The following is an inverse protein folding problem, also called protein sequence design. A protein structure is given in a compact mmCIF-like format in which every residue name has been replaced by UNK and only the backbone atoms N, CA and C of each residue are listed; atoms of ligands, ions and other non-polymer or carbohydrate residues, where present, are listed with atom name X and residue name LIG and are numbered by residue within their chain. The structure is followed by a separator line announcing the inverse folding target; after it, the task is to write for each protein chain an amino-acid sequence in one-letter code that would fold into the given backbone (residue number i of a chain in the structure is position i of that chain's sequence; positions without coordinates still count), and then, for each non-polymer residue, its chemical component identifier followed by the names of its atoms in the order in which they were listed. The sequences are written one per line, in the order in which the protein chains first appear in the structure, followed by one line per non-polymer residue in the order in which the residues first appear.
data_IF_615843576437
#
_entry.id   IF_615843576437
#
_cell.length_a   1.000
_cell.length_b   1.000
_cell.length_c   1.000
_cell.angle_alpha   90.00
_cell.angle_beta   90.00
_cell.angle_gamma   90.00
#
_symmetry.space_group_name_H-M   'P 1'
#
loop_
_entity.id
_entity.type
_entity.pdbx_description
1 polymer ?
#
# COMPACT_ATOMS: atom_id res chain seq x y z
N UNK A 1 50.45 47.85 17.47
CA UNK A 1 49.82 46.47 16.82
C UNK A 1 49.48 45.60 17.93
N UNK A 2 49.84 44.41 18.68
CA UNK A 2 48.71 44.07 20.07
C UNK A 2 48.30 44.69 20.76
N UNK A 3 47.75 46.29 20.92
CA UNK A 3 46.73 46.52 21.47
C UNK A 3 45.52 47.07 20.61
N UNK A 4 46.32 47.15 19.05
CA UNK A 4 45.24 47.63 18.22
C UNK A 4 44.06 45.78 18.13
N UNK A 5 45.38 44.78 17.57
CA UNK A 5 44.46 43.36 17.91
C UNK A 5 43.56 42.83 18.35
N UNK A 6 43.74 43.41 20.02
CA UNK A 6 42.61 42.89 20.99
C UNK A 6 41.78 43.90 21.32
N UNK A 7 41.97 45.05 20.74
CA UNK A 7 41.01 45.83 20.55
C UNK A 7 39.99 45.80 19.84
N UNK A 8 40.42 45.12 18.36
CA UNK A 8 39.49 44.39 17.55
C UNK A 8 38.75 42.65 17.63
N UNK A 9 39.28 41.96 18.45
CA UNK A 9 39.08 41.23 18.92
C UNK A 9 38.18 41.01 20.33
N UNK A 10 37.94 42.32 20.57
CA UNK A 10 37.05 42.98 21.76
C UNK A 10 35.71 43.48 20.57
N UNK A 11 35.90 44.23 19.96
CA UNK A 11 34.62 44.51 19.22
C UNK A 11 33.75 43.58 17.91
N UNK A 12 34.87 42.34 17.24
CA UNK A 12 34.34 41.49 16.95
C UNK A 12 33.81 40.34 17.89
N UNK A 13 34.47 40.40 18.82
CA UNK A 13 33.61 39.45 20.00
C UNK A 13 32.11 40.06 20.31
N UNK A 14 32.07 40.81 20.53
CA UNK A 14 30.55 41.91 20.97
C UNK A 14 29.74 41.45 19.73
N UNK A 15 30.16 41.84 18.90
CA UNK A 15 29.41 42.14 17.31
C UNK A 15 28.67 40.70 17.22
N UNK A 16 29.70 39.79 17.13
CA UNK A 16 29.54 38.00 17.00
C UNK A 16 28.38 37.66 18.08
N UNK A 17 28.98 37.76 18.91
CA UNK A 17 27.46 37.47 20.09
C UNK A 17 26.39 38.45 19.92
N UNK A 18 26.25 39.46 19.60
CA UNK A 18 24.63 40.45 19.48
C UNK A 18 23.76 39.53 18.42
N UNK A 19 24.83 39.22 17.15
CA UNK A 19 24.50 38.70 15.98
C UNK A 19 23.80 37.65 16.46
N UNK A 20 25.03 36.44 16.48
CA UNK A 20 24.64 35.23 16.37
C UNK A 20 23.46 34.69 17.44
N UNK A 21 23.52 35.21 18.61
CA UNK A 21 22.13 35.06 19.23
C UNK A 21 20.87 35.48 19.19
N UNK A 22 20.67 35.67 17.75
CA UNK A 22 19.57 36.36 17.27
C UNK A 22 19.00 35.14 16.10
N UNK A 23 19.70 34.31 15.99
CA UNK A 23 19.78 33.15 15.03
C UNK A 23 19.48 31.63 15.69
N UNK A 24 18.80 31.05 14.85
CA UNK A 24 18.39 29.61 15.69
C UNK A 24 19.50 28.89 14.60
N UNK A 25 19.97 27.16 15.33
CA UNK A 25 20.74 26.61 15.33
C UNK A 25 20.39 25.91 13.49
N UNK A 26 19.15 26.12 13.25
CA UNK A 26 18.66 25.88 12.02
C UNK A 26 19.01 26.68 11.02
N UNK A 27 19.24 28.10 11.22
CA UNK A 27 19.89 29.00 10.17
C UNK A 27 21.42 28.61 9.85
N UNK A 28 21.78 27.85 10.76
CA UNK A 28 23.17 27.74 10.60
C UNK A 28 23.72 26.23 10.05
N UNK A 29 22.48 25.10 10.26
CA UNK A 29 22.84 24.22 10.11
C UNK A 29 21.52 23.59 9.62
N UNK A 30 21.59 23.18 8.24
CA UNK A 30 20.13 22.87 7.43
C UNK A 30 20.52 21.50 6.21
N UNK A 31 19.72 20.85 6.31
CA UNK A 31 19.30 19.58 5.46
C UNK A 31 19.39 20.31 4.18
N UNK A 32 19.04 21.52 3.90
CA UNK A 32 18.55 22.45 2.55
C UNK A 32 19.78 23.03 2.52
N UNK A 33 20.73 23.46 1.64
CA UNK A 33 22.09 24.68 1.75
C UNK A 33 21.37 25.49 1.20
N UNK A 34 20.19 26.00 0.36
CA UNK A 34 19.29 27.25 0.07
C UNK A 34 18.94 27.75 1.72
N UNK A 35 18.85 27.11 2.86
CA UNK A 35 18.07 27.68 3.57
C UNK A 35 18.84 28.24 4.92
N UNK A 36 20.52 27.77 4.96
CA UNK A 36 21.35 28.58 5.89
C UNK A 36 21.40 29.89 5.59
N UNK A 37 21.69 30.64 6.26
CA UNK A 37 21.51 32.42 6.06
C UNK A 37 23.31 33.04 6.92
N UNK A 38 23.91 31.99 6.21
CA UNK A 38 25.70 32.35 6.42
C UNK A 38 26.00 34.01 5.87
N UNK A 39 25.70 34.08 4.77
CA UNK A 39 25.80 35.53 4.24
C UNK A 39 25.17 36.38 5.01
N UNK A 40 24.12 36.37 5.31
CA UNK A 40 23.21 37.35 5.77
C UNK A 40 23.52 37.37 7.51
N UNK A 41 24.27 36.33 7.95
CA UNK A 41 24.89 36.32 9.23
C UNK A 41 26.10 37.07 9.69
N UNK A 42 26.85 37.12 8.70
CA UNK A 42 28.16 37.99 8.07
C UNK A 42 28.74 39.35 7.52
N UNK A 43 27.10 39.59 6.89
CA UNK A 43 26.77 40.66 6.44
C UNK A 43 26.58 42.01 7.84
N UNK A 44 25.59 41.24 8.75
CA UNK A 44 25.14 42.19 9.93
C UNK A 44 26.09 41.80 10.66
N UNK A 45 27.23 41.10 10.43
CA UNK A 45 28.29 40.67 11.92
C UNK A 45 29.24 42.06 11.25
N UNK A 46 29.12 42.30 10.03
CA UNK A 46 30.22 43.48 9.26
C UNK A 46 29.89 44.67 9.81
N UNK A 47 28.79 45.09 9.29
CA UNK A 47 28.02 45.97 9.08
C UNK A 47 27.88 46.44 10.70
N UNK A 48 27.88 46.00 11.95
CA UNK A 48 27.98 46.40 13.50
C UNK A 48 29.20 46.49 13.64
N UNK A 49 30.69 45.67 12.77
CA UNK A 49 32.02 45.95 13.65
C UNK A 49 32.05 47.44 12.84
N UNK A 50 31.78 47.24 11.38
CA UNK A 50 32.57 48.81 10.94
C UNK A 50 31.44 49.92 11.64
N UNK A 51 30.58 49.98 11.93
CA UNK A 51 29.88 50.95 12.76
C UNK A 51 30.59 51.19 14.04
N UNK A 52 31.04 50.34 15.11
CA UNK A 52 31.62 50.35 16.21
C UNK A 52 33.25 50.80 15.92
N UNK A 53 33.61 50.63 14.36
CA UNK A 53 35.27 50.98 14.60
C UNK A 53 35.24 52.45 13.84
N UNK A 54 34.07 53.20 13.09
CA UNK A 54 33.95 54.73 12.68
C UNK A 54 33.65 55.06 13.88
N UNK A 55 32.76 54.75 14.71
CA UNK A 55 32.44 55.74 16.20
C UNK A 55 33.93 56.04 16.88
N UNK A 56 34.72 54.87 17.07
CA UNK A 56 36.27 54.43 18.17
C UNK A 56 37.25 55.46 16.97
N UNK A 57 36.97 55.66 15.98
CA UNK A 57 37.54 56.75 14.50
C UNK A 57 39.31 55.93 14.90
N UNK A 58 39.16 54.50 14.56
CA UNK A 58 40.49 53.45 14.42
C UNK A 58 41.31 54.03 13.45
N UNK A 59 40.87 54.14 12.47
CA UNK A 59 41.09 54.42 10.68
C UNK A 59 41.09 52.69 10.22
N UNK A 60 40.54 51.70 10.77
CA UNK A 60 40.69 50.43 10.32
C UNK A 60 39.38 49.79 9.58
N UNK A 61 39.47 49.15 7.87
CA UNK A 61 38.64 48.68 6.85
C UNK A 61 38.79 47.08 7.24
N UNK A 62 37.62 46.65 7.22
CA UNK A 62 37.31 45.52 7.19
C UNK A 62 37.04 44.82 5.27
N UNK A 63 38.11 44.28 4.60
CA UNK A 63 38.57 43.47 3.54
C UNK A 63 37.42 42.23 3.32
N UNK A 64 37.76 41.35 4.20
CA UNK A 64 36.90 40.13 4.37
C UNK A 64 36.63 39.76 6.05
N UNK A 65 35.26 39.07 6.06
CA UNK A 65 34.56 38.26 7.01
C UNK A 65 33.87 37.24 6.66
N UNK A 66 34.55 36.19 7.31
CA UNK A 66 33.80 35.06 7.29
C UNK A 66 33.56 33.68 8.41
N UNK A 67 32.81 32.81 8.58
CA UNK A 67 32.94 31.80 9.41
C UNK A 67 33.79 30.92 9.07
N UNK A 68 34.68 30.55 9.88
CA UNK A 68 35.54 29.15 10.02
C UNK A 68 35.54 28.57 10.09
N UNK A 69 34.70 28.03 11.46
CA UNK A 69 34.41 27.12 12.09
C UNK A 69 32.70 26.98 12.87
N UNK A 70 32.09 25.98 13.03
CA UNK A 70 30.66 26.61 14.13
C UNK A 70 31.12 25.01 14.61
N UNK A 71 30.65 24.83 16.50
CA UNK A 71 31.21 23.70 16.92
C UNK A 71 30.07 23.78 17.51
N UNK A 72 29.10 22.56 18.30
CA UNK A 72 28.53 22.63 19.54
C UNK A 72 29.21 22.27 20.90
N UNK A 73 29.28 22.62 21.81
CA UNK A 73 30.04 22.19 22.96
C UNK A 73 30.02 20.40 23.23
N UNK A 74 30.68 19.83 23.29
CA UNK A 74 30.68 18.11 23.75
C UNK A 74 29.14 17.87 24.87
N UNK A 75 29.39 19.00 25.94
CA UNK A 75 28.19 18.71 26.90
C UNK A 75 26.90 18.98 26.39
N UNK A 76 26.43 19.54 25.37
CA UNK A 76 24.94 20.01 24.83
C UNK A 76 24.79 18.81 23.71
N UNK A 77 26.02 18.25 23.40
CA UNK A 77 25.57 17.60 21.58
C UNK A 77 24.59 16.16 21.88
N UNK A 78 25.28 15.52 23.07
CA UNK A 78 24.80 14.39 23.34
C UNK A 78 23.11 14.51 23.91
N UNK A 79 22.48 15.65 24.39
CA UNK A 79 21.30 15.60 24.75
C UNK A 79 20.12 16.22 23.51
N UNK A 80 20.99 16.59 22.46
CA UNK A 80 20.62 16.85 20.67
C UNK A 80 20.21 15.73 20.30
N UNK A 81 21.13 14.90 20.14
CA UNK A 81 21.34 13.66 19.72
C UNK A 81 19.93 12.45 20.13
N UNK A 82 20.27 12.56 21.71
CA UNK A 82 19.07 11.98 22.12
C UNK A 82 17.67 12.48 21.84
N UNK A 83 17.67 13.69 21.76
CA UNK A 83 16.00 14.05 21.19
C UNK A 83 15.73 13.94 20.03
N UNK A 84 16.70 14.43 19.12
CA UNK A 84 16.43 13.54 17.46
C UNK A 84 16.25 12.20 17.52
N UNK A 85 17.29 11.71 17.72
CA UNK A 85 16.61 9.97 18.18
C UNK A 85 15.50 9.88 18.65
N UNK A 86 14.58 10.44 19.61
CA UNK A 86 13.38 10.29 20.30
C UNK A 86 12.59 11.04 19.32
N UNK A 87 12.73 11.61 18.80
CA UNK A 87 11.66 12.29 17.73
C UNK A 87 11.86 11.81 16.50
N UNK A 88 12.50 11.33 16.08
CA UNK A 88 12.41 10.24 14.82
C UNK A 88 12.23 8.81 14.96
N UNK A 89 12.06 8.27 16.12
CA UNK A 89 11.08 7.10 16.72
C UNK A 89 9.98 7.25 16.75
N UNK A 90 9.48 8.66 17.22
CA UNK A 90 8.20 8.83 17.40
C UNK A 90 7.42 8.78 15.73
N UNK A 91 8.09 9.72 14.77
CA UNK A 91 7.96 9.83 13.42
C UNK A 91 7.74 8.46 12.62
N UNK A 92 8.74 7.89 13.15
CA UNK A 92 8.60 5.88 12.34
C UNK A 92 7.51 5.41 12.70
N UNK A 93 7.42 5.65 14.52
CA UNK A 93 5.87 4.99 14.89
C UNK A 93 4.44 5.08 14.48
N UNK A 94 4.37 6.41 14.29
CA UNK A 94 3.47 7.25 13.64
C UNK A 94 3.40 6.53 12.32
N UNK A 95 4.24 6.54 11.36
CA UNK A 95 3.98 6.08 10.09
C UNK A 95 4.16 4.44 10.26
N UNK A 96 3.99 3.92 10.67
CA UNK A 96 3.83 2.69 10.87
C UNK A 96 2.99 2.24 11.26
N UNK A 97 2.09 2.87 12.65
CA UNK A 97 0.71 2.92 12.59
C UNK A 97 -0.21 3.14 11.67
N UNK A 98 -0.12 4.48 11.43
CA UNK A 98 -1.32 4.72 9.95
C UNK A 98 -1.06 4.07 8.78
N UNK A 99 0.55 3.65 8.46
CA UNK A 99 0.52 2.28 7.37
C UNK A 99 -0.58 1.35 7.60
N UNK A 100 -0.31 0.58 8.74
CA UNK A 100 -1.32 -0.58 9.37
C UNK A 100 -2.33 -0.30 9.36
N UNK A 101 -3.23 0.42 9.96
CA UNK A 101 -4.23 1.54 10.34
C UNK A 101 -5.15 1.64 8.54
N UNK A 102 -4.64 1.99 7.66
CA UNK A 102 -4.60 1.85 6.10
C UNK A 102 -4.61 0.54 5.57
N UNK A 103 -3.55 -0.48 5.53
CA UNK A 103 -3.42 -1.73 4.96
C UNK A 103 -4.74 -2.30 5.29
N UNK A 104 -5.39 -2.46 6.98
CA UNK A 104 -6.06 -3.50 7.37
C UNK A 104 -7.55 -2.77 7.32
N UNK A 105 -7.89 -1.18 6.89
CA UNK A 105 -9.15 -0.84 5.94
C UNK A 105 -9.16 -1.25 4.74
N UNK A 106 -7.99 -1.34 4.29
CA UNK A 106 -8.36 -1.42 2.86
C UNK A 106 -8.28 -3.28 2.73
N UNK A 107 -7.78 -4.21 3.47
CA UNK A 107 -8.00 -5.57 3.38
C UNK A 107 -9.69 -5.46 3.81
N UNK A 108 -10.17 -5.20 5.11
CA UNK A 108 -11.62 -5.06 5.42
C UNK A 108 -12.43 -4.78 4.50
N UNK A 109 -12.16 -3.77 3.60
CA UNK A 109 -13.21 -3.37 2.53
C UNK A 109 -13.02 -4.86 1.60
N UNK A 110 -12.08 -5.15 1.03
CA UNK A 110 -11.58 -6.07 -0.09
C UNK A 110 -12.39 -7.02 0.61
N UNK A 111 -12.61 -7.42 1.44
CA UNK A 111 -12.83 -8.83 2.29
C UNK A 111 -14.58 -8.90 2.42
N UNK A 112 -15.06 -7.46 2.40
CA UNK A 112 -16.52 -7.03 2.85
C UNK A 112 -17.08 -7.73 1.16
N UNK A 113 -16.49 -6.69 -0.15
CA UNK A 113 -16.84 -6.83 -1.12
C UNK A 113 -17.03 -7.78 -1.62
N UNK A 114 -15.63 -9.14 -1.32
CA UNK A 114 -15.60 -9.91 -1.56
C UNK A 114 -16.88 -11.03 -1.43
N UNK A 115 -17.10 -10.81 -0.06
CA UNK A 115 -18.34 -11.29 0.87
C UNK A 115 -19.55 -10.98 -0.21
N UNK A 116 -19.52 -9.89 -0.15
CA UNK A 116 -20.60 -9.21 -0.80
C UNK A 116 -20.94 -10.38 -2.41
N UNK A 117 -20.14 -10.24 -3.12
CA UNK A 117 -20.16 -10.69 -4.29
C UNK A 117 -20.28 -12.23 -4.16
N UNK A 118 -19.99 -12.89 -3.58
CA UNK A 118 -19.96 -14.39 -3.34
C UNK A 118 -21.36 -14.68 -2.69
N UNK A 119 -21.68 -13.69 -2.02
CA UNK A 119 -23.33 -14.42 -1.61
C UNK A 119 -24.04 -13.87 -2.54
N UNK A 120 -23.77 -12.55 -3.57
CA UNK A 120 -24.87 -12.09 -4.75
C UNK A 120 -24.62 -13.70 -5.68
N UNK A 121 -23.69 -14.23 -6.00
CA UNK A 121 -23.69 -15.03 -6.65
C UNK A 121 -24.30 -16.38 -6.38
N UNK A 122 -24.09 -16.98 -5.27
CA UNK A 122 -24.73 -17.95 -4.50
C UNK A 122 -26.10 -17.73 -4.64
N UNK A 123 -26.73 -16.84 -4.19
CA UNK A 123 -28.16 -16.27 -4.37
C UNK A 123 -28.71 -16.60 -5.68
N UNK A 124 -27.87 -15.74 -6.76
CA UNK A 124 -28.65 -15.99 -7.82
C UNK A 124 -28.31 -17.31 -8.83
N UNK A 125 -27.44 -17.89 -8.09
CA UNK A 125 -27.44 -19.44 -8.81
C UNK A 125 -28.58 -20.59 -8.29
N UNK A 126 -28.91 -19.83 -6.58
CA UNK A 126 -29.83 -20.99 -6.13
C UNK A 126 -31.18 -20.34 -7.00
N UNK A 127 -31.49 -19.25 -7.48
CA UNK A 127 -33.08 -18.70 -7.93
C UNK A 127 -32.90 -19.49 -9.48
N UNK A 128 -31.48 -19.46 -10.30
CA UNK A 128 -31.42 -20.70 -11.19
C UNK A 128 -31.79 -21.68 -11.01
N UNK A 129 -31.19 -22.43 -10.18
CA UNK A 129 -31.61 -24.27 -10.19
C UNK A 129 -32.82 -23.81 -9.31
N UNK A 130 -33.77 -23.04 -8.59
CA UNK A 130 -35.11 -23.34 -8.28
C UNK A 130 -36.25 -23.05 -9.33
N UNK A 131 -35.73 -21.44 -10.12
CA UNK A 131 -36.51 -22.06 -11.86
C UNK A 131 -36.13 -22.91 -12.50
N UNK A 132 -35.26 -23.59 -12.85
CA UNK A 132 -34.48 -25.28 -13.43
C UNK A 132 -35.70 -25.77 -13.01
N UNK A 133 -35.97 -26.00 -11.75
CA UNK A 133 -37.07 -27.14 -10.46
C UNK A 133 -38.17 -26.97 -11.01
N UNK A 134 -38.65 -25.75 -10.52
CA UNK A 134 -40.01 -25.54 -11.06
C UNK A 134 -40.21 -25.87 -12.35
N UNK A 135 -39.69 -25.49 -13.19
CA UNK A 135 -40.24 -26.16 -14.46
C UNK A 135 -39.67 -27.28 -15.16
N UNK A 136 -38.68 -27.91 -14.44
CA UNK A 136 -38.92 -29.46 -14.62
C UNK A 136 -40.50 -29.96 -13.67
N UNK A 137 -40.52 -29.79 -12.10
CA UNK A 137 -41.99 -30.03 -12.07
C UNK A 137 -43.47 -30.13 -12.49
N UNK A 138 -43.22 -28.86 -13.37
CA UNK A 138 -44.42 -28.90 -14.31
C UNK A 138 -44.32 -29.58 -15.49
N UNK A 139 -43.19 -30.37 -16.23
CA UNK A 139 -42.90 -31.28 -17.07
C UNK A 139 -43.26 -32.59 -16.50
N UNK A 140 -43.15 -32.55 -15.18
CA UNK A 140 -43.57 -34.10 -14.50
C UNK A 140 -44.73 -35.01 -14.52
N UNK A 141 -46.07 -34.03 -15.01
CA UNK A 141 -47.12 -34.57 -15.07
C UNK A 141 -47.58 -34.99 -16.67
N UNK A 142 -46.35 -35.05 -17.91
CA UNK A 142 -46.52 -35.10 -18.91
C UNK A 142 -46.08 -36.45 -19.06
N UNK A 143 -45.10 -36.83 -17.98
CA UNK A 143 -44.47 -38.18 -18.08
C UNK A 143 -45.02 -39.06 -17.35
N UNK A 144 -45.79 -38.48 -16.58
CA UNK A 144 -46.76 -39.22 -15.46
C UNK A 144 -48.33 -39.91 -16.36
N UNK A 145 -48.34 -39.41 -17.76
CA UNK A 145 -49.43 -39.77 -18.62
C UNK A 145 -49.21 -41.00 -18.91
N UNK A 146 -47.77 -41.33 -19.23
CA UNK A 146 -47.55 -42.81 -19.76
C UNK A 146 -45.91 -43.31 -19.53
N UNK A 147 -45.83 -43.25 -18.02
CA UNK A 147 -44.56 -43.92 -17.20
C UNK A 147 -43.34 -44.96 -18.22
N UNK A 148 -44.07 -45.50 -18.86
CA UNK A 148 -43.43 -46.89 -19.55
C UNK A 148 -42.50 -46.06 -20.71
N UNK A 149 -43.49 -45.24 -21.49
CA UNK A 149 -42.46 -44.37 -22.74
C UNK A 149 -41.49 -43.51 -22.43
N UNK A 150 -41.62 -42.48 -20.89
CA UNK A 150 -41.06 -41.87 -20.09
C UNK A 150 -39.48 -42.56 -19.82
N UNK A 151 -39.69 -43.83 -19.15
CA UNK A 151 -38.75 -44.47 -18.89
C UNK A 151 -37.49 -45.06 -19.82
N UNK A 152 -38.37 -45.60 -21.13
CA UNK A 152 -37.81 -45.49 -22.63
C UNK A 152 -36.77 -44.73 -23.26
N UNK A 153 -37.74 -43.41 -23.15
CA UNK A 153 -36.66 -42.66 -23.63
C UNK A 153 -35.66 -41.75 -22.86
N UNK A 154 -35.50 -41.83 -21.51
CA UNK A 154 -34.80 -41.84 -20.53
C UNK A 154 -33.58 -42.41 -20.70
N UNK A 155 -34.06 -43.75 -20.92
CA UNK A 155 -32.61 -44.77 -21.16
C UNK A 155 -31.91 -44.84 -22.44
N UNK A 156 -32.97 -44.89 -23.42
CA UNK A 156 -32.35 -44.18 -24.85
C UNK A 156 -31.45 -43.19 -24.87
N UNK A 157 -31.86 -42.17 -23.80
CA UNK A 157 -31.53 -40.50 -23.87
C UNK A 157 -30.16 -41.27 -23.05
N UNK A 158 -29.81 -41.62 -22.24
CA UNK A 158 -28.31 -42.32 -21.19
C UNK A 158 -27.85 -42.70 -21.86
N UNK A 159 -28.05 -43.62 -23.19
CA UNK A 159 -27.21 -44.84 -24.03
C UNK A 159 -27.10 -43.74 -24.74
N UNK A 160 -27.32 -42.82 -25.58
CA UNK A 160 -26.96 -41.58 -26.77
C UNK A 160 -25.71 -41.30 -25.86
N UNK A 161 -25.72 -40.50 -24.67
CA UNK A 161 -25.21 -40.03 -24.39
C UNK A 161 -23.40 -40.39 -23.70
N UNK A 162 -24.02 -42.00 -23.24
CA UNK A 162 -22.80 -43.05 -23.11
C UNK A 162 -21.90 -42.97 -24.32
N UNK A 163 -22.68 -43.12 -25.41
CA UNK A 163 -21.69 -43.41 -26.84
C UNK A 163 -21.66 -42.20 -27.57
N UNK A 164 -21.55 -41.09 -27.41
CA UNK A 164 -21.01 -39.84 -28.16
C UNK A 164 -19.45 -39.77 -28.27
N UNK A 165 -18.52 -40.22 -27.45
CA UNK A 165 -17.42 -40.47 -27.92
C UNK A 165 -16.68 -41.93 -28.06
N UNK A 166 -15.50 -41.94 -29.13
CA UNK A 166 -15.57 -43.52 -30.07
C UNK A 166 -14.72 -44.35 -28.53
N UNK A 167 -16.08 -45.05 -27.71
CA UNK A 167 -16.28 -45.44 -26.47
C UNK A 167 -15.95 -47.25 -26.57
N UNK A 168 -14.93 -47.70 -26.19
CA UNK A 168 -15.33 -49.30 -26.10
C UNK A 168 -15.89 -49.93 -24.86
N UNK A 169 -17.08 -50.02 -25.46
CA UNK A 169 -18.39 -50.59 -24.07
C UNK A 169 -17.76 -52.29 -23.90
N UNK A 170 -17.49 -52.56 -22.17
CA UNK A 170 -18.23 -53.73 -21.81
C UNK A 170 -18.95 -53.41 -20.64
N UNK A 171 -20.07 -54.21 -20.89
CA UNK A 171 -21.30 -54.12 -19.70
C UNK A 171 -21.60 -55.11 -19.47
N UNK A 172 -22.65 -55.42 -18.36
CA UNK A 172 -23.71 -56.47 -18.29
C UNK A 172 -24.78 -56.08 -18.77
N UNK A 173 -25.35 -56.93 -19.83
CA UNK A 173 -26.84 -56.49 -20.12
C UNK A 173 -28.26 -56.74 -18.99
N UNK A 174 -27.60 -57.06 -17.73
CA UNK A 174 -28.70 -56.58 -16.76
C UNK A 174 -28.73 -55.17 -16.02
N UNK A 175 -27.81 -54.53 -16.75
CA UNK A 175 -27.55 -53.39 -15.66
C UNK A 175 -28.21 -52.17 -16.65
N UNK A 176 -29.69 -50.84 -16.44
CA UNK A 176 -29.86 -50.23 -17.01
C UNK A 176 -29.09 -49.01 -17.44
N UNK A 177 -28.51 -48.46 -18.32
CA UNK A 177 -29.59 -48.15 -19.45
C UNK A 177 -29.33 -49.28 -20.37
N UNK A 178 -28.08 -50.38 -20.40
CA UNK A 178 -28.20 -51.43 -21.64
C UNK A 178 -28.72 -52.59 -21.32
N UNK A 179 -30.07 -52.80 -20.21
CA UNK A 179 -30.87 -53.41 -20.46
C UNK A 179 -31.66 -53.45 -21.46
N UNK A 180 -31.74 -52.30 -22.03
CA UNK A 180 -32.71 -51.98 -23.28
C UNK A 180 -32.15 -53.30 -25.06
N UNK A 181 -30.73 -54.46 -24.57
CA UNK A 181 -30.33 -54.53 -25.31
C UNK A 181 -30.84 -56.47 -25.36
N UNK A 182 -31.63 -56.30 -24.46
CA UNK A 182 -32.06 -57.76 -24.37
C UNK A 182 -33.21 -57.91 -24.87
N UNK A 183 -34.28 -57.02 -25.42
CA UNK A 183 -34.92 -57.09 -25.96
C UNK A 183 -36.05 -57.24 -27.28
N UNK A 184 -34.46 -56.75 -27.73
CA UNK A 184 -35.05 -57.17 -29.22
C UNK A 184 -33.93 -58.30 -29.31
N UNK A 185 -35.27 -59.26 -29.88
CA UNK A 185 -35.22 -60.35 -31.19
C UNK A 185 -35.16 -59.75 -32.33
N UNK A 186 -33.77 -59.43 -32.41
CA UNK A 186 -32.66 -59.05 -34.17
C UNK A 186 -33.73 -60.11 -34.81
N UNK A 187 -34.27 -59.71 -35.70
CA UNK A 187 -35.30 -60.75 -36.77
C UNK A 187 -34.25 -62.00 -37.25
N UNK A 188 -34.98 -62.80 -35.94
CA UNK A 188 -35.03 -64.64 -36.80
C UNK A 188 -35.74 -64.32 -38.15
N UNK A 189 -34.93 -64.30 -38.87
CA UNK A 189 -34.89 -64.27 -40.00
C UNK A 189 -35.43 -66.45 -40.55
N UNK A 190 -36.38 -66.53 -39.96
CA UNK A 190 -36.82 -68.24 -40.44
C UNK A 190 -37.23 -68.09 -41.70
N UNK A 191 -36.29 -68.77 -42.82
CA UNK A 191 -37.26 -68.92 -43.94
C UNK A 191 -38.29 -70.42 -43.54
#
# INVERSE_FOLDING_TARGET
LQAAERMLEGVLGNAKGAVVGRYRLSDFLNVDPNQVKFEQIEREIRELVEAQLRTNRTGIEIEFLGIKKIGLPESVTQTVFDRMTSERKVLVSRLENEGEAEAQRIRAAADRQAAEILAAAEAEATRIRGEGEARAAELLPVFERNPALANFELRLRALEQALRERTTLIFDERTPPFDLFQGFLTNRNTR
#
